data_IF_102525755374
#
_entry.id   IF_102525755374
#
_cell.length_a   1.000
_cell.length_b   1.000
_cell.length_c   1.000
_cell.angle_alpha   90.00
_cell.angle_beta   90.00
_cell.angle_gamma   90.00
#
_symmetry.space_group_name_H-M   'P 1'
#
loop_
_entity.id
_entity.type
_entity.pdbx_description
1 polymer ?
#
# COMPACT_ATOMS: atom_id res chain seq x y z
N UNK A 1 -25.99 -75.91 13.04
CA UNK A 1 -26.19 -74.15 13.78
C UNK A 1 -24.80 -73.88 13.31
N UNK A 2 -24.58 -72.70 12.62
CA UNK A 2 -23.11 -72.21 12.73
C UNK A 2 -24.05 -71.36 11.54
N UNK A 3 -24.19 -69.70 11.56
CA UNK A 3 -24.54 -68.99 11.24
C UNK A 3 -23.22 -67.79 9.85
N UNK A 4 -24.30 -68.10 8.55
CA UNK A 4 -23.18 -67.24 7.47
C UNK A 4 -23.54 -65.58 8.03
N UNK A 5 -22.25 -64.95 7.84
CA UNK A 5 -21.54 -63.99 8.85
C UNK A 5 -22.33 -62.97 7.52
N UNK A 6 -23.11 -62.03 8.13
CA UNK A 6 -23.19 -60.42 7.29
C UNK A 6 -21.96 -59.80 6.70
N UNK A 7 -21.26 -59.75 5.77
CA UNK A 7 -20.11 -59.12 5.14
C UNK A 7 -20.85 -57.68 5.14
N UNK A 8 -20.33 -56.76 5.99
CA UNK A 8 -20.15 -55.32 6.43
C UNK A 8 -19.05 -54.57 5.47
N UNK A 9 -19.76 -54.07 4.24
CA UNK A 9 -18.28 -53.28 3.72
C UNK A 9 -18.33 -52.18 4.44
N UNK A 10 -17.11 -51.57 5.02
CA UNK A 10 -16.81 -50.80 5.60
C UNK A 10 -16.61 -49.61 4.52
N UNK A 11 -17.20 -48.76 4.40
CA UNK A 11 -17.08 -47.46 3.69
C UNK A 11 -16.17 -46.04 3.93
N UNK A 12 -15.04 -46.42 3.44
CA UNK A 12 -13.89 -45.75 3.67
C UNK A 12 -14.08 -44.39 3.45
N UNK A 13 -14.28 -43.33 4.21
CA UNK A 13 -14.76 -42.25 3.73
C UNK A 13 -13.27 -41.36 4.36
N UNK A 14 -12.10 -41.54 2.81
CA UNK A 14 -10.88 -40.47 3.27
C UNK A 14 -11.24 -39.28 3.34
N UNK A 15 -11.65 -38.37 4.78
CA UNK A 15 -11.74 -37.15 4.48
C UNK A 15 -10.07 -36.29 4.49
N UNK A 16 -9.94 -36.25 3.31
CA UNK A 16 -8.76 -35.48 2.88
C UNK A 16 -8.94 -33.91 3.71
N UNK A 17 -8.42 -33.70 4.50
CA UNK A 17 -8.23 -32.64 4.99
C UNK A 17 -6.91 -31.94 4.58
N UNK A 18 -7.19 -31.46 3.62
CA UNK A 18 -5.84 -30.76 2.94
C UNK A 18 -5.86 -29.43 3.61
N UNK A 19 -5.17 -29.80 5.07
CA UNK A 19 -4.44 -28.96 6.31
C UNK A 19 -3.10 -28.54 5.32
N UNK A 20 -3.60 -27.08 4.27
CA UNK A 20 -2.53 -26.33 3.10
C UNK A 20 -1.46 -25.55 4.63
N UNK A 21 -0.23 -26.48 4.27
CA UNK A 21 0.96 -26.13 5.29
C UNK A 21 1.14 -24.98 4.52
N UNK A 22 0.93 -23.83 4.71
CA UNK A 22 1.70 -23.02 3.35
C UNK A 22 3.00 -22.95 4.39
N UNK A 23 3.78 -23.41 3.14
CA UNK A 23 5.36 -23.69 3.71
C UNK A 23 5.94 -21.65 3.25
N UNK A 24 5.72 -21.30 3.59
CA UNK A 24 5.80 -19.50 3.65
C UNK A 24 7.58 -20.07 4.09
N UNK A 25 7.68 -20.18 2.75
CA UNK A 25 9.76 -20.88 2.83
C UNK A 25 10.08 -19.86 1.47
N UNK A 26 10.00 -19.04 1.11
CA UNK A 26 9.95 -18.60 -0.08
C UNK A 26 10.72 -16.93 -0.24
N UNK A 27 11.64 -16.28 0.97
CA UNK A 27 11.84 -15.12 1.30
C UNK A 27 11.28 -14.03 1.13
N UNK A 28 9.87 -14.47 0.64
CA UNK A 28 9.11 -12.94 0.12
C UNK A 28 8.45 -12.45 1.31
N UNK A 29 8.39 -11.15 1.27
CA UNK A 29 8.26 -10.84 2.54
C UNK A 29 7.09 -9.25 2.16
N UNK A 30 6.25 -8.80 2.59
CA UNK A 30 5.18 -8.04 2.43
C UNK A 30 5.36 -6.68 3.43
N UNK A 31 5.63 -5.54 3.34
CA UNK A 31 6.12 -4.69 3.89
C UNK A 31 4.21 -4.43 4.99
N UNK A 32 4.92 -4.38 6.02
CA UNK A 32 3.53 -3.76 7.04
C UNK A 32 3.63 -3.61 8.20
N UNK A 33 2.63 -3.15 9.06
CA UNK A 33 2.88 -2.41 10.32
C UNK A 33 1.81 -3.02 11.49
N UNK A 34 2.91 -3.63 12.27
CA UNK A 34 1.94 -4.92 13.21
C UNK A 34 1.92 -6.15 13.13
N UNK A 35 1.10 -7.19 13.15
CA UNK A 35 1.17 -8.36 12.75
C UNK A 35 0.68 -8.62 11.23
N UNK A 36 -0.53 -7.79 10.83
CA UNK A 36 -1.51 -7.91 9.59
C UNK A 36 -1.32 -6.77 8.73
N UNK A 37 -1.43 -6.99 7.90
CA UNK A 37 -1.46 -5.57 6.46
C UNK A 37 -2.93 -5.03 6.60
N UNK A 38 -2.86 -3.29 7.06
CA UNK A 38 -4.27 -2.83 7.35
C UNK A 38 -4.63 -2.45 5.50
N UNK A 39 -5.28 -2.64 4.64
CA UNK A 39 -5.88 -2.01 3.56
C UNK A 39 -6.85 -0.91 3.30
N UNK A 40 -6.87 -0.06 3.28
CA UNK A 40 -7.39 1.26 3.09
C UNK A 40 -8.71 1.37 1.82
N UNK A 41 -9.65 1.16 1.69
CA UNK A 41 -10.42 1.04 0.40
C UNK A 41 -10.40 2.37 -0.25
N UNK A 42 -9.34 2.70 -1.38
CA UNK A 42 -8.71 3.84 -1.67
C UNK A 42 -8.43 3.94 -3.06
N UNK A 43 -8.22 4.33 -4.24
CA UNK A 43 -8.18 4.36 -5.85
C UNK A 43 -6.48 3.85 -5.40
N UNK A 44 -5.66 4.60 -4.74
CA UNK A 44 -4.57 4.24 -5.14
C UNK A 44 -3.66 3.57 -3.84
N UNK A 45 -4.36 2.52 -3.44
CA UNK A 45 -3.66 1.29 -2.18
C UNK A 45 -2.66 0.92 -2.44
N UNK A 46 -1.22 1.06 -1.46
CA UNK A 46 -0.10 0.77 -2.23
C UNK A 46 0.37 -1.05 -1.34
N UNK A 47 0.65 -1.78 -2.13
CA UNK A 47 1.34 -3.04 -1.23
C UNK A 47 2.68 -3.09 -2.11
N UNK A 48 3.88 -3.13 -1.08
CA UNK A 48 5.33 -2.98 -1.08
C UNK A 48 5.96 -4.34 -0.56
N UNK A 49 6.91 -4.59 -1.44
CA UNK A 49 7.51 -5.64 -0.64
C UNK A 49 8.87 -6.28 -0.84
N UNK A 50 9.32 -7.24 -0.72
CA UNK A 50 10.21 -7.85 -0.97
C UNK A 50 10.38 -9.52 -1.37
N UNK A 51 11.35 -9.76 -2.42
CA UNK A 51 10.83 -11.52 -2.76
C UNK A 51 12.46 -11.64 -3.68
N UNK A 52 13.15 -12.94 -2.95
CA UNK A 52 14.17 -13.36 -3.77
C UNK A 52 14.02 -13.42 -5.42
N UNK A 53 13.24 -13.06 -6.13
CA UNK A 53 13.18 -13.49 -7.16
C UNK A 53 13.71 -12.33 -8.13
N UNK A 54 14.48 -12.32 -9.25
CA UNK A 54 15.59 -11.43 -10.40
C UNK A 54 14.39 -10.52 -10.48
N UNK A 55 15.37 -9.15 -10.60
CA UNK A 55 14.61 -8.05 -11.81
C UNK A 55 13.96 -8.81 -12.92
N UNK A 56 13.12 -7.80 -13.57
CA UNK A 56 12.39 -8.26 -14.70
C UNK A 56 10.97 -9.49 -14.52
N UNK A 57 11.25 -10.09 -13.01
CA UNK A 57 10.88 -11.28 -12.90
C UNK A 57 8.92 -10.74 -12.81
N UNK A 58 8.66 -11.64 -13.66
CA UNK A 58 6.41 -11.15 -13.34
C UNK A 58 5.94 -11.80 -11.92
N UNK A 59 5.85 -11.20 -10.85
CA UNK A 59 5.52 -12.04 -10.01
C UNK A 59 3.68 -11.46 -9.72
N UNK A 60 2.31 -11.98 -9.37
CA UNK A 60 1.07 -11.52 -8.83
C UNK A 60 0.99 -11.16 -7.32
N UNK A 61 0.54 -10.08 -7.22
CA UNK A 61 -0.23 -9.84 -6.26
C UNK A 61 -1.95 -10.07 -6.40
N UNK A 62 -2.39 -11.00 -4.96
CA UNK A 62 -3.74 -10.66 -4.91
C UNK A 62 -4.10 -10.74 -3.87
N UNK A 63 -5.27 -10.08 -3.90
CA UNK A 63 -6.62 -9.10 -2.33
C UNK A 63 -7.68 -10.21 -2.48
N UNK A 64 -7.77 -11.46 -1.60
CA UNK A 64 -9.21 -11.99 -1.67
C UNK A 64 -9.97 -11.79 -0.19
N UNK A 65 -11.25 -11.48 -0.52
CA UNK A 65 -11.73 -11.61 0.98
C UNK A 65 -11.76 -13.14 1.83
N UNK A 66 -11.84 -12.82 2.85
CA UNK A 66 -12.14 -14.01 3.97
C UNK A 66 -13.37 -14.63 3.96
N UNK A 67 -14.64 -13.27 4.02
CA UNK A 67 -15.76 -13.48 4.11
C UNK A 67 -17.24 -13.68 2.93
N UNK A 68 -17.78 -14.54 3.09
CA UNK A 68 -18.76 -14.32 1.87
C UNK A 68 -19.65 -13.44 1.55
N UNK A 69 -19.61 -12.51 2.49
CA UNK A 69 -20.80 -11.45 2.94
C UNK A 69 -20.72 -10.84 1.64
N UNK A 70 -19.59 -9.99 1.10
CA UNK A 70 -18.95 -9.13 -0.05
C UNK A 70 -18.18 -10.07 -0.46
N UNK A 71 -18.42 -11.06 -1.32
CA UNK A 71 -16.93 -12.05 -1.88
C UNK A 71 -16.31 -11.22 -2.92
N UNK A 72 -14.92 -10.75 -3.07
CA UNK A 72 -14.05 -9.92 -3.69
C UNK A 72 -12.65 -10.52 -4.20
N UNK A 73 -12.07 -10.70 -5.05
CA UNK A 73 -11.02 -10.97 -5.57
C UNK A 73 -10.46 -9.86 -6.82
N UNK A 74 -9.24 -9.25 -6.17
CA UNK A 74 -8.50 -8.40 -7.05
C UNK A 74 -7.34 -8.54 -7.19
N UNK A 75 -6.70 -8.75 -8.67
CA UNK A 75 -5.17 -9.31 -8.85
C UNK A 75 -4.10 -8.36 -9.67
N UNK A 76 -3.11 -7.98 -9.42
CA UNK A 76 -2.51 -7.60 -10.65
C UNK A 76 -0.76 -7.97 -10.23
N UNK A 77 -0.51 -8.12 -11.46
CA UNK A 77 0.78 -8.71 -11.72
C UNK A 77 2.11 -7.21 -12.03
N UNK A 78 2.81 -7.63 -11.22
CA UNK A 78 4.04 -6.59 -10.94
C UNK A 78 5.57 -6.99 -11.17
N UNK A 79 6.17 -6.33 -12.38
CA UNK A 79 7.82 -6.88 -12.14
C UNK A 79 8.64 -6.61 -11.14
N UNK A 80 9.24 -7.29 -10.53
CA UNK A 80 10.50 -7.44 -9.38
C UNK A 80 11.59 -6.24 -10.36
N UNK A 81 11.85 -5.48 -9.70
CA UNK A 81 12.46 -4.34 -9.74
C UNK A 81 13.98 -4.47 -9.09
N UNK A 82 14.81 -3.52 -9.14
CA UNK A 82 16.48 -3.92 -8.60
C UNK A 82 16.06 -4.48 -7.05
N UNK A 83 16.87 -5.48 -6.77
CA UNK A 83 17.51 -6.08 -5.32
C UNK A 83 15.70 -6.54 -4.55
N UNK A 84 14.78 -7.03 -5.80
CA UNK A 84 13.85 -8.19 -5.21
C UNK A 84 12.77 -7.24 -4.82
N UNK A 85 12.60 -5.99 -4.88
CA UNK A 85 11.80 -4.92 -4.64
C UNK A 85 10.39 -5.09 -5.55
N UNK A 86 9.10 -5.12 -5.12
CA UNK A 86 8.06 -4.69 -5.64
C UNK A 86 7.01 -3.94 -5.21
N UNK A 87 6.62 -2.74 -5.56
CA UNK A 87 5.26 -2.10 -5.40
C UNK A 87 4.66 -2.23 -6.31
N UNK A 88 2.86 -2.52 -6.07
CA UNK A 88 2.00 -2.40 -6.62
C UNK A 88 0.94 -1.87 -6.36
N UNK A 89 0.17 -0.55 -7.31
CA UNK A 89 -1.11 0.21 -6.63
C UNK A 89 -2.08 -0.85 -7.14
N UNK A 90 -3.63 -0.53 -6.23
CA UNK A 90 -4.49 -1.08 -6.19
C UNK A 90 -5.99 -0.15 -6.05
N UNK A 91 -6.39 -0.27 -7.09
CA UNK A 91 -7.73 0.74 -6.48
C UNK A 91 -9.06 -0.44 -6.35
N UNK A 92 -8.72 0.67 -4.92
CA UNK A 92 -10.25 -0.74 -3.23
C UNK A 92 -11.15 0.45 -3.90
N UNK A 93 -11.47 1.42 -4.19
CA UNK A 93 -12.70 2.49 -4.16
C UNK A 93 -13.72 2.11 -4.19
N UNK A 94 -13.73 1.01 -4.68
CA UNK A 94 -15.24 0.17 -5.49
C UNK A 94 -15.67 -0.48 -4.07
N UNK A 95 -14.78 -0.96 -3.49
CA UNK A 95 -14.98 -1.78 -2.00
C UNK A 95 -15.40 -0.92 -1.20
N UNK A 96 -15.05 0.64 -0.99
CA UNK A 96 -15.12 1.70 0.48
C UNK A 96 -16.93 1.55 0.42
N UNK A 97 -17.66 1.46 0.11
CA UNK A 97 -19.07 1.42 0.63
C UNK A 97 -19.77 0.39 1.49
N UNK A 98 -18.89 -0.72 0.86
CA UNK A 98 -18.94 -1.91 1.28
C UNK A 98 -18.72 -2.58 2.75
N UNK A 99 -19.02 -3.81 3.31
CA UNK A 99 -18.45 -3.80 4.98
C UNK A 99 -17.18 -4.53 4.84
N UNK A 100 -16.42 -3.91 5.59
CA UNK A 100 -14.77 -4.13 5.79
C UNK A 100 -14.84 -5.28 6.45
N UNK A 101 -13.56 -5.72 7.00
CA UNK A 101 -13.69 -7.04 7.32
C UNK A 101 -12.27 -7.58 6.98
N UNK A 102 -12.18 -9.19 7.53
CA UNK A 102 -10.52 -10.08 7.12
C UNK A 102 -10.77 -10.16 5.34
N UNK A 103 -9.14 -10.45 5.07
CA UNK A 103 -9.08 -10.19 3.73
C UNK A 103 -7.31 -11.21 4.06
N UNK A 104 -7.23 -12.11 2.89
CA UNK A 104 -5.92 -12.49 2.57
C UNK A 104 -5.44 -11.81 1.47
N UNK A 105 -3.58 -11.66 1.47
CA UNK A 105 -3.09 -11.24 0.43
C UNK A 105 -1.97 -12.20 0.47
N UNK A 106 -2.22 -12.25 -1.07
CA UNK A 106 -0.60 -13.82 -1.41
C UNK A 106 -0.20 -13.00 -3.05
N UNK A 107 1.50 -13.52 -2.52
CA UNK A 107 1.59 -12.93 -3.31
C UNK A 107 2.26 -14.59 -4.21
N UNK A 108 1.88 -14.74 -5.84
CA UNK A 108 2.09 -15.40 -6.48
C UNK A 108 2.70 -15.59 -7.74
N UNK A 109 3.79 -16.75 -7.85
CA UNK A 109 4.34 -16.47 -8.92
C UNK A 109 3.93 -17.99 -9.97
N UNK A 110 4.32 -17.44 -11.07
CA UNK A 110 3.78 -19.17 -12.06
C UNK A 110 2.83 -19.92 -11.25
N UNK A 111 1.39 -19.24 -11.10
CA UNK A 111 0.54 -19.67 -10.57
C UNK A 111 0.26 -20.23 -9.18
N UNK A 112 1.09 -20.51 -8.40
CA UNK A 112 1.53 -20.86 -7.04
C UNK A 112 1.77 -19.84 -5.94
N UNK A 113 1.11 -19.60 -4.32
CA UNK A 113 1.02 -19.02 -3.42
C UNK A 113 2.20 -19.20 -3.27
N UNK A 114 3.38 -17.85 -3.21
CA UNK A 114 4.56 -18.02 -2.40
C UNK A 114 4.66 -17.53 -1.24
N UNK A 115 3.62 -16.51 -0.99
CA UNK A 115 3.58 -15.95 0.65
C UNK A 115 2.36 -15.32 -0.09
N UNK A 116 1.62 -15.82 1.62
CA UNK A 116 0.54 -15.01 2.09
C UNK A 116 0.50 -14.46 3.54
N UNK A 117 0.04 -13.31 3.50
CA UNK A 117 -0.94 -12.65 4.90
C UNK A 117 -1.86 -12.73 5.25
N UNK A 118 -2.78 -12.44 6.52
CA UNK A 118 -4.00 -12.26 6.71
C UNK A 118 -3.47 -10.54 6.99
N UNK A 119 -4.64 -10.05 6.40
CA UNK A 119 -5.17 -8.41 6.64
C UNK A 119 -6.16 -7.99 6.88
N UNK A 120 -6.68 -6.58 7.24
CA UNK A 120 -7.87 -6.27 7.57
C UNK A 120 -8.10 -4.88 6.19
N UNK A 121 -9.21 -5.48 5.54
CA UNK A 121 -9.81 -4.25 4.46
C UNK A 121 -10.48 -3.19 5.32
N UNK A 122 -10.15 -2.03 5.36
CA UNK A 122 -10.64 -1.06 6.17
C UNK A 122 -11.78 0.07 4.93
N UNK A 123 -13.24 0.34 5.62
CA UNK A 123 -13.91 0.47 4.59
C UNK A 123 -14.51 1.69 5.40
N UNK A 124 -15.20 2.56 5.09
CA UNK A 124 -16.44 3.38 5.28
C UNK A 124 -17.66 2.35 6.49
N UNK A 125 -17.77 1.28 6.02
CA UNK A 125 -18.51 0.60 7.25
C UNK A 125 -18.02 -0.49 7.19
N UNK A 126 -17.32 -0.34 8.49
CA UNK A 126 -16.40 -0.97 9.48
C UNK A 126 -17.65 -1.45 10.63
N UNK A 127 -17.45 -2.75 11.21
CA UNK A 127 -18.09 -3.22 11.95
C UNK A 127 -18.31 -1.87 13.14
N UNK A 128 -19.27 -2.24 13.95
CA UNK A 128 -19.68 -0.75 14.95
C UNK A 128 -18.23 -1.41 16.50
N UNK A 129 -17.87 -2.61 16.11
CA UNK A 129 -17.12 -3.12 17.34
C UNK A 129 -15.47 -2.89 17.21
N UNK A 130 -15.41 -2.26 15.74
CA UNK A 130 -14.21 -1.95 15.45
C UNK A 130 -13.59 -0.70 15.72
N UNK A 131 -12.18 -0.90 16.27
CA UNK A 131 -11.17 0.21 16.51
C UNK A 131 -10.50 1.01 14.91
N UNK A 132 -10.44 0.34 13.98
CA UNK A 132 -10.03 1.15 13.00
C UNK A 132 -11.23 1.74 12.63
N UNK A 133 -10.17 3.59 11.48
CA UNK A 133 -11.04 3.97 10.93
C UNK A 133 -10.35 3.95 9.61
N UNK A 134 -11.70 4.18 8.87
CA UNK A 134 -11.28 4.76 7.14
C UNK A 134 -10.86 6.43 7.06
N UNK A 135 -9.65 6.51 6.54
CA UNK A 135 -8.98 7.56 6.41
C UNK A 135 -9.42 7.62 4.36
N UNK A 136 -10.27 8.43 4.48
CA UNK A 136 -10.71 9.05 3.07
C UNK A 136 -9.40 9.51 2.70
N UNK A 137 -8.97 9.25 1.35
CA UNK A 137 -8.24 10.27 0.69
C UNK A 137 -8.10 11.34 -0.12
N UNK A 138 -7.35 12.34 0.93
CA UNK A 138 -7.31 13.88 0.71
C UNK A 138 -7.40 13.91 -1.43
N UNK A 139 -8.38 14.56 -1.81
CA UNK A 139 -8.02 15.27 -2.91
C UNK A 139 -7.08 16.19 -2.93
N UNK A 140 -5.66 15.94 -3.16
CA UNK A 140 -4.67 17.01 -2.94
C UNK A 140 -4.86 17.52 -4.46
N UNK A 141 -5.59 17.92 -5.04
CA UNK A 141 -5.61 18.45 -6.60
C UNK A 141 -6.47 19.92 -6.54
N UNK A 142 -5.69 20.83 -6.03
CA UNK A 142 -6.13 22.16 -6.19
C UNK A 142 -4.96 22.92 -6.18
N UNK A 143 -3.99 22.44 -7.04
CA UNK A 143 -2.60 23.24 -7.52
C UNK A 143 -3.11 24.79 -8.37
N UNK A 144 -3.90 25.60 -7.51
CA UNK A 144 -3.67 26.84 -7.97
C UNK A 144 -2.57 26.89 -8.72
N UNK A 145 -2.23 26.82 -10.04
CA UNK A 145 -1.29 27.64 -10.95
C UNK A 145 -1.06 28.83 -11.11
N UNK A 146 0.04 29.87 -10.09
CA UNK A 146 0.37 30.95 -10.62
C UNK A 146 1.40 31.23 -11.14
N UNK A 147 0.41 31.44 -12.94
CA UNK A 147 1.49 31.64 -13.78
C UNK A 147 2.33 31.78 -13.85
N UNK A 148 3.70 32.31 -14.04
CA UNK A 148 4.86 33.07 -14.26
C UNK A 148 4.70 33.97 -15.28
N UNK A 149 4.27 35.06 -14.67
CA UNK A 149 4.71 36.48 -15.31
C UNK A 149 5.61 36.91 -15.59
N UNK A 150 6.67 36.70 -16.64
CA UNK A 150 7.91 37.43 -17.11
C UNK A 150 7.19 38.86 -17.22
N UNK A 151 7.94 39.28 -16.03
CA UNK A 151 8.33 40.81 -16.53
C UNK A 151 9.02 41.16 -16.42
N UNK A 152 10.37 41.05 -17.30
CA UNK A 152 11.65 41.98 -18.02
C UNK A 152 11.22 43.57 -17.63
N UNK A 153 11.84 44.30 -16.26
CA UNK A 153 12.31 45.55 -16.58
C UNK A 153 13.72 45.67 -16.03
N UNK A 154 14.35 46.07 -16.64
CA UNK A 154 15.73 46.57 -16.96
C UNK A 154 15.68 48.38 -15.61
N UNK A 155 16.68 48.20 -14.50
CA UNK A 155 17.93 49.20 -14.22
C UNK A 155 16.89 50.33 -14.25
N UNK A 156 17.31 51.55 -13.04
CA UNK A 156 18.16 52.39 -12.73
C UNK A 156 17.25 53.34 -12.08
N UNK A 157 17.92 53.24 -10.95
CA UNK A 157 17.64 54.69 -9.78
C UNK A 157 16.62 55.06 -9.36
N UNK A 158 17.08 55.72 -7.82
CA UNK A 158 16.16 56.54 -7.28
C UNK A 158 15.73 55.87 -6.21
N UNK A 159 15.83 55.97 -4.73
CA UNK A 159 15.22 56.06 -3.37
C UNK A 159 14.01 56.73 -3.13
N UNK A 160 12.79 55.14 -3.01
CA UNK A 160 11.88 55.09 -2.13
C UNK A 160 11.00 54.54 -2.59
N UNK A 161 10.47 53.44 -1.34
CA UNK A 161 9.47 52.75 -1.77
C UNK A 161 9.30 51.27 -2.23
N UNK A 162 10.10 50.00 -1.37
CA UNK A 162 9.57 49.20 -0.99
C UNK A 162 8.39 48.86 -0.97
N UNK A 163 7.31 48.30 -2.00
CA UNK A 163 6.06 48.02 -1.63
C UNK A 163 6.26 46.54 -2.37
N UNK A 164 6.04 45.59 -0.88
CA UNK A 164 5.60 43.65 -0.83
C UNK A 164 3.84 43.95 -1.33
N UNK A 165 3.32 43.74 -1.97
CA UNK A 165 1.78 42.98 -1.85
C UNK A 165 2.15 41.76 -1.00
N UNK A 166 1.84 42.07 0.71
CA UNK A 166 1.57 40.61 1.50
C UNK A 166 2.91 40.02 1.87
N UNK A 167 3.01 40.97 2.75
CA UNK A 167 3.96 40.63 4.09
C UNK A 167 3.92 41.84 5.10
N UNK A 168 3.64 42.40 6.29
CA UNK A 168 3.88 43.13 6.87
C UNK A 168 5.13 43.36 7.48
N UNK A 169 5.64 44.82 7.71
CA UNK A 169 7.07 45.32 8.39
C UNK A 169 7.17 44.43 9.48
N UNK A 170 8.89 43.90 9.97
CA UNK A 170 9.47 43.76 10.98
C UNK A 170 10.34 44.17 10.36
N UNK A 171 11.40 45.52 10.87
CA UNK A 171 12.55 45.96 10.88
C UNK A 171 13.60 45.19 12.18
N UNK A 172 14.60 44.55 11.71
CA UNK A 172 15.44 43.66 12.83
C UNK A 172 16.76 44.04 12.15
N UNK A 173 17.51 44.48 13.31
CA UNK A 173 18.99 45.39 12.58
C UNK A 173 20.10 44.34 12.87
N UNK A 174 21.13 44.39 11.64
CA UNK A 174 22.11 44.46 11.51
C UNK A 174 23.00 44.02 12.26
N UNK A 175 23.55 42.74 12.74
CA UNK A 175 25.00 42.19 12.78
C UNK A 175 25.91 41.55 11.78
N UNK A 176 27.16 42.29 11.63
CA UNK A 176 28.00 42.71 10.60
C UNK A 176 29.13 41.59 11.35
N UNK A 177 29.34 40.18 11.41
CA UNK A 177 30.65 39.41 11.54
C UNK A 177 31.21 38.49 10.27
N UNK A 178 32.58 39.17 10.01
CA UNK A 178 33.60 39.18 8.83
C UNK A 178 34.36 37.71 9.15
N UNK A 179 34.25 37.29 7.51
CA UNK A 179 35.82 36.45 7.33
C UNK A 179 36.41 35.28 7.90
N UNK A 180 36.34 34.12 7.06
CA UNK A 180 37.99 33.23 7.21
C UNK A 180 37.52 32.38 5.83
N UNK A 181 38.55 32.65 4.63
CA UNK A 181 38.99 31.60 3.42
C UNK A 181 39.78 30.60 4.35
N UNK A 182 39.62 29.46 3.64
CA UNK A 182 40.59 28.35 3.45
C UNK A 182 39.35 27.24 3.32
N UNK A 183 40.02 26.94 1.76
CA UNK A 183 41.03 26.60 0.46
C UNK A 183 41.15 25.03 1.05
N UNK A 184 41.06 24.41 0.32
CA UNK A 184 42.07 23.00 -0.30
C UNK A 184 41.23 22.12 -0.09
N UNK A 185 40.57 21.26 -1.98
CA UNK A 185 41.52 21.00 -2.53
C UNK A 185 41.67 19.45 -2.42
#
# INVERSE_FOLDING_TARGET
MRPPHTLIVPLVVVLVVVSGVVAADGGTVIDHRGDEILLDAVADQRVQGTTPYESGTVIGVRIKSVEDTHPFLVSKAVRVGTNGSFSVTFDLSELAPLHGGPVHVEVRHNETTVHEIDGILVTKNMPDDSTLTYHQPTDESTATDPSPTTTTTTDTGSLSGIQVPGLGLAAGVIALVAVALLARR
#
